data_IF_208811818566
#
_entry.id   IF_208811818566
#
_cell.length_a   1.000
_cell.length_b   1.000
_cell.length_c   1.000
_cell.angle_alpha   90.00
_cell.angle_beta   90.00
_cell.angle_gamma   90.00
#
_symmetry.space_group_name_H-M   'P 1'
#
loop_
_entity.id
_entity.type
_entity.pdbx_description
1 polymer ?
#
# COMPACT_ATOMS: atom_id res chain seq x y z
N UNK A 1 -2.64 24.88 16.77
CA UNK A 1 -2.06 25.09 18.50
C UNK A 1 -1.16 25.44 18.45
N UNK A 2 0.05 24.57 18.00
CA UNK A 2 1.44 25.10 17.97
C UNK A 2 1.88 26.11 17.21
N UNK A 3 3.35 26.20 17.57
CA UNK A 3 4.23 26.80 16.67
C UNK A 3 5.45 26.56 16.79
N UNK A 4 6.47 26.35 15.79
CA UNK A 4 8.10 25.90 15.81
C UNK A 4 8.74 27.00 16.90
N UNK A 5 9.24 26.71 17.53
CA UNK A 5 10.07 26.87 18.81
C UNK A 5 11.41 27.03 18.29
N UNK A 6 12.16 26.08 18.19
CA UNK A 6 13.42 25.52 17.63
C UNK A 6 13.20 24.69 16.60
N UNK A 7 14.55 24.28 15.78
CA UNK A 7 14.73 23.13 14.89
C UNK A 7 16.16 22.94 14.92
N UNK A 8 16.50 21.76 15.04
CA UNK A 8 18.00 21.21 14.78
C UNK A 8 18.12 19.99 13.93
N UNK A 9 18.41 20.57 12.74
CA UNK A 9 18.52 19.70 11.67
C UNK A 9 19.01 18.19 11.96
N UNK A 10 17.96 17.40 11.60
CA UNK A 10 18.36 15.92 11.81
C UNK A 10 18.67 15.17 13.08
N UNK A 11 18.16 16.18 14.18
CA UNK A 11 18.40 15.93 15.73
C UNK A 11 16.80 16.20 16.28
N UNK A 12 16.20 17.45 16.10
CA UNK A 12 15.14 17.51 17.05
C UNK A 12 14.33 18.80 15.98
N UNK A 13 12.91 19.17 16.43
CA UNK A 13 11.74 19.48 16.15
C UNK A 13 11.15 20.03 17.62
N UNK A 14 11.47 21.30 17.58
CA UNK A 14 10.53 22.16 18.96
C UNK A 14 9.27 22.43 18.67
N UNK A 15 8.00 22.15 19.18
CA UNK A 15 7.15 23.13 19.06
C UNK A 15 6.59 23.72 20.28
N UNK A 16 6.07 25.05 20.45
CA UNK A 16 5.44 25.47 21.83
C UNK A 16 3.91 25.80 21.23
N UNK A 17 3.01 25.57 22.26
CA UNK A 17 1.61 25.99 22.40
C UNK A 17 1.34 27.59 21.82
N UNK A 18 0.95 27.29 21.05
CA UNK A 18 0.06 29.44 20.24
C UNK A 18 -0.29 30.26 21.44
N UNK A 19 -0.05 31.02 21.96
CA UNK A 19 -0.98 31.77 22.20
C UNK A 19 -2.19 32.62 21.39
N UNK A 20 -1.65 32.35 20.70
CA UNK A 20 -2.67 32.95 19.28
C UNK A 20 -4.33 31.98 18.30
N UNK A 21 -3.56 31.04 18.97
CA UNK A 21 -4.50 30.22 18.35
C UNK A 21 -5.95 30.23 19.27
N UNK A 22 -7.30 30.28 18.38
CA UNK A 22 -8.56 30.94 18.32
C UNK A 22 -9.77 30.28 19.23
N UNK A 23 -8.89 28.70 19.55
CA UNK A 23 -9.96 27.94 19.68
C UNK A 23 -9.40 27.60 21.43
N UNK A 24 -9.90 26.86 22.21
CA UNK A 24 -9.40 26.18 23.55
C UNK A 24 -8.57 25.32 23.47
N UNK A 25 -7.71 25.07 23.79
CA UNK A 25 -6.63 23.87 23.68
C UNK A 25 -6.06 23.42 24.74
N UNK A 26 -6.30 22.09 25.47
CA UNK A 26 -5.55 21.45 26.37
C UNK A 26 -4.71 20.57 25.67
N UNK A 27 -3.03 20.85 26.16
CA UNK A 27 -2.70 19.75 25.25
C UNK A 27 -1.30 20.22 26.24
N UNK A 28 0.02 19.45 25.92
CA UNK A 28 1.65 19.67 26.59
C UNK A 28 1.93 21.04 25.94
N UNK A 29 2.17 21.77 26.91
CA UNK A 29 2.97 23.61 26.54
C UNK A 29 3.76 23.30 25.59
N UNK A 30 4.91 22.31 25.45
CA UNK A 30 6.06 21.88 24.16
C UNK A 30 5.93 20.43 23.92
N UNK A 31 5.79 20.53 22.96
CA UNK A 31 6.16 18.96 21.76
C UNK A 31 7.19 18.81 21.62
N UNK A 32 8.53 18.04 21.36
CA UNK A 32 9.99 17.86 21.12
C UNK A 32 9.60 16.43 20.11
N UNK A 33 9.56 16.68 19.09
CA UNK A 33 10.10 15.45 18.06
C UNK A 33 11.72 15.36 18.14
N UNK A 34 12.28 14.07 18.34
CA UNK A 34 13.95 13.83 18.21
C UNK A 34 13.69 12.96 17.06
N UNK A 35 14.84 13.12 16.20
CA UNK A 35 14.54 12.51 14.87
C UNK A 35 15.42 10.90 15.08
N UNK A 36 14.94 9.61 14.44
CA UNK A 36 15.84 8.64 14.91
C UNK A 36 16.62 7.92 13.69
N UNK A 37 17.69 7.76 13.64
CA UNK A 37 17.90 7.09 11.61
C UNK A 37 17.15 6.03 11.61
N UNK A 38 17.05 4.91 13.00
CA UNK A 38 16.64 3.75 12.39
C UNK A 38 14.99 3.58 13.49
N UNK A 39 14.17 2.70 13.31
CA UNK A 39 13.36 2.47 14.38
C UNK A 39 13.81 1.70 15.29
N UNK A 40 14.60 1.07 15.72
CA UNK A 40 15.88 0.61 16.70
C UNK A 40 16.35 1.97 17.32
N UNK A 41 16.70 2.92 17.26
CA UNK A 41 17.41 3.89 17.75
C UNK A 41 16.47 5.01 18.79
N UNK A 42 15.17 4.84 18.15
CA UNK A 42 13.95 4.87 18.30
C UNK A 42 13.61 4.72 19.73
N UNK A 43 13.30 3.43 19.64
CA UNK A 43 13.15 2.34 20.72
C UNK A 43 13.70 2.59 22.26
N UNK A 44 15.52 2.60 21.49
CA UNK A 44 16.16 3.16 22.91
C UNK A 44 16.09 4.23 23.20
N UNK A 45 15.93 5.45 22.92
CA UNK A 45 15.50 6.78 23.15
C UNK A 45 14.40 6.27 24.71
N UNK A 46 13.09 5.71 24.02
CA UNK A 46 12.23 4.95 24.48
C UNK A 46 12.64 4.73 26.12
N UNK A 47 13.33 3.52 25.58
CA UNK A 47 13.72 2.27 26.72
C UNK A 47 14.18 2.88 27.61
N UNK A 48 15.03 4.20 27.31
CA UNK A 48 16.05 4.97 28.61
C UNK A 48 15.10 6.30 28.91
N UNK A 49 13.64 6.24 28.38
CA UNK A 49 12.74 7.06 28.92
C UNK A 49 13.06 8.55 28.92
N UNK A 50 13.84 8.76 27.50
CA UNK A 50 13.79 10.13 26.88
C UNK A 50 12.82 10.90 25.96
N UNK A 51 12.29 9.44 25.84
CA UNK A 51 11.06 10.18 24.91
C UNK A 51 9.90 9.48 25.37
N UNK A 52 8.06 10.01 25.45
CA UNK A 52 7.43 9.19 25.37
C UNK A 52 6.32 8.66 25.16
N UNK A 53 6.91 9.06 23.49
CA UNK A 53 6.30 8.30 22.61
C UNK A 53 6.65 7.55 21.34
N UNK A 54 6.17 6.59 20.58
CA UNK A 54 7.08 5.94 19.68
C UNK A 54 6.20 6.20 18.15
N UNK A 55 6.97 6.78 17.30
CA UNK A 55 6.04 7.09 15.75
C UNK A 55 6.32 5.94 15.45
N UNK A 56 7.34 5.13 14.86
CA UNK A 56 7.27 3.94 14.29
C UNK A 56 8.34 2.85 15.18
N UNK A 57 7.50 1.36 15.24
CA UNK A 57 8.14 0.60 16.23
C UNK A 57 8.51 -0.45 15.05
N UNK A 58 10.27 -1.04 15.63
CA UNK A 58 10.78 -2.27 15.31
C UNK A 58 9.72 -3.29 14.76
N UNK A 59 10.39 -3.97 13.72
CA UNK A 59 9.01 -4.86 13.08
C UNK A 59 9.13 -6.21 14.46
N UNK A 60 9.81 -6.53 15.02
CA UNK A 60 9.82 -7.55 15.73
C UNK A 60 9.08 -7.05 16.90
N UNK A 61 9.01 -6.11 17.69
CA UNK A 61 8.30 -5.49 18.62
C UNK A 61 7.14 -5.02 18.03
N UNK A 62 6.48 -4.99 17.12
CA UNK A 62 5.21 -4.76 16.42
C UNK A 62 4.41 -6.11 16.53
N UNK A 63 5.39 -7.49 16.53
CA UNK A 63 4.73 -8.73 15.88
C UNK A 63 4.55 -8.68 17.26
N UNK A 64 5.17 -8.90 18.47
CA UNK A 64 5.03 -9.36 19.48
C UNK A 64 3.79 -8.43 20.61
N UNK A 65 3.93 -7.09 20.02
CA UNK A 65 2.80 -6.15 20.56
C UNK A 65 0.97 -7.04 20.01
N UNK A 66 1.37 -7.67 18.48
CA UNK A 66 0.12 -7.64 17.74
C UNK A 66 -0.06 -9.25 18.76
N UNK A 67 1.25 -10.56 18.91
CA UNK A 67 0.56 -11.43 19.59
C UNK A 67 0.28 -11.73 20.97
N UNK A 68 0.83 -10.05 21.98
CA UNK A 68 0.38 -9.99 23.35
C UNK A 68 -1.13 -9.66 23.55
N UNK A 69 -1.92 -9.32 22.83
CA UNK A 69 -3.58 -8.99 22.57
C UNK A 69 -3.24 -7.25 23.76
N UNK A 70 -2.87 -7.06 23.84
CA UNK A 70 -2.53 -5.81 25.57
C UNK A 70 -2.83 -4.14 24.67
N UNK A 71 -3.60 -3.79 23.59
CA UNK A 71 -3.29 -2.92 23.04
C UNK A 71 -4.79 -2.80 22.14
N UNK A 72 -5.04 -1.53 22.13
CA UNK A 72 -5.71 -1.25 20.81
C UNK A 72 -5.26 -0.68 19.47
N UNK A 73 -5.57 -1.00 18.42
CA UNK A 73 -5.39 -1.05 17.15
C UNK A 73 -5.95 -0.52 16.36
N UNK A 74 -5.50 0.85 15.84
CA UNK A 74 -6.45 1.87 15.07
C UNK A 74 -6.21 1.18 14.12
N UNK A 75 -6.79 1.38 12.70
CA UNK A 75 -6.39 0.84 11.37
C UNK A 75 -6.53 1.67 10.70
N UNK A 76 -5.41 1.67 9.82
CA UNK A 76 -5.24 3.14 8.29
C UNK A 76 -6.16 3.11 7.44
N UNK A 77 -6.54 3.88 7.22
CA UNK A 77 -7.49 3.95 5.87
C UNK A 77 -6.55 3.64 4.79
N UNK A 78 -6.14 3.33 4.59
CA UNK A 78 -5.36 2.95 3.69
C UNK A 78 -5.25 1.82 2.44
N UNK A 79 -4.75 1.90 1.54
CA UNK A 79 -4.64 0.55 0.55
C UNK A 79 -3.49 0.63 -0.66
N UNK A 80 -2.49 -0.54 -0.39
CA UNK A 80 -2.00 -0.46 -1.21
C UNK A 80 -2.47 -0.89 -2.73
N UNK A 81 -2.01 -0.53 -3.55
CA UNK A 81 -2.57 -1.30 -5.32
C UNK A 81 -1.18 -1.55 -5.96
N UNK A 82 -1.48 -2.17 -7.11
CA UNK A 82 -1.09 -2.49 -7.87
C UNK A 82 -1.44 -1.94 -9.05
N UNK A 83 -1.12 -0.77 -10.05
CA UNK A 83 -1.30 -0.06 -11.20
C UNK A 83 -1.13 0.14 -12.41
N UNK A 84 -2.03 -0.97 -13.57
CA UNK A 84 -1.35 -1.07 -14.74
C UNK A 84 -1.42 -0.18 -15.35
N UNK A 85 -0.34 0.25 -16.05
CA UNK A 85 -0.19 0.99 -17.17
C UNK A 85 -1.07 0.86 -18.72
N UNK A 86 -2.18 1.29 -18.35
CA UNK A 86 -3.10 1.28 -19.84
C UNK A 86 -2.75 1.80 -20.97
N UNK A 87 -1.58 2.59 -21.09
CA UNK A 87 -0.95 2.82 -22.57
C UNK A 87 -0.58 1.92 -23.14
N UNK A 88 -0.02 0.60 -22.57
CA UNK A 88 0.69 -0.24 -23.17
C UNK A 88 -0.42 -0.98 -23.54
N UNK A 89 0.02 -1.84 -25.34
CA UNK A 89 -1.39 -2.24 -25.64
C UNK A 89 -1.81 -3.37 -25.17
N UNK A 90 -0.55 -4.15 -24.77
CA UNK A 90 -1.00 -5.68 -23.58
C UNK A 90 -2.12 -5.48 -22.95
N UNK A 91 -2.19 -3.64 -22.03
CA UNK A 91 -2.81 -4.18 -20.31
C UNK A 91 -3.91 -2.52 -20.89
N UNK A 92 -4.09 -2.48 -22.57
CA UNK A 92 -4.98 -1.56 -22.70
C UNK A 92 -6.34 -2.45 -22.76
N UNK A 93 -5.92 -3.76 -22.74
CA UNK A 93 -6.96 -4.81 -23.17
C UNK A 93 -7.60 -4.88 -21.44
N UNK A 94 -9.45 -5.16 -20.92
CA UNK A 94 -9.74 -5.20 -19.47
C UNK A 94 -9.54 -6.21 -19.13
N UNK A 95 -9.41 -7.49 -20.25
CA UNK A 95 -9.58 -8.96 -19.61
C UNK A 95 -8.48 -9.25 -19.35
N UNK A 96 -7.30 -8.34 -20.02
CA UNK A 96 -5.60 -8.97 -19.68
C UNK A 96 -5.57 -8.48 -18.37
N UNK A 97 -6.20 -7.16 -17.98
CA UNK A 97 -6.19 -6.82 -16.12
C UNK A 97 -6.87 -7.44 -15.26
N UNK A 98 -8.29 -7.74 -15.56
CA UNK A 98 -8.94 -9.01 -15.09
C UNK A 98 -7.80 -10.30 -14.90
N UNK A 99 -7.72 -10.44 -15.65
CA UNK A 99 -7.14 -11.93 -15.16
C UNK A 99 -5.71 -11.75 -14.30
N UNK A 100 -5.40 -10.85 -14.50
CA UNK A 100 -4.43 -10.26 -13.66
C UNK A 100 -4.42 -10.30 -12.22
N UNK A 101 -5.39 -9.27 -12.13
CA UNK A 101 -6.45 -9.50 -11.12
C UNK A 101 -7.09 -10.44 -9.97
N UNK A 102 -6.96 -11.24 -10.71
CA UNK A 102 -8.34 -12.67 -10.41
C UNK A 102 -6.66 -13.62 -9.96
N UNK A 103 -5.43 -13.48 -10.73
CA UNK A 103 -4.56 -14.41 -9.95
C UNK A 103 -3.61 -13.87 -9.16
N UNK A 104 -3.97 -12.53 -8.62
CA UNK A 104 -2.61 -12.12 -8.13
C UNK A 104 -2.90 -12.85 -6.45
N UNK A 105 -1.95 -13.08 -5.50
CA UNK A 105 -2.23 -13.83 -4.41
C UNK A 105 -2.07 -12.33 -3.27
N UNK A 106 -2.91 -12.10 -2.75
CA UNK A 106 -3.16 -10.75 -2.06
C UNK A 106 -2.90 -11.62 -1.04
N UNK A 107 -3.18 -12.41 -0.20
CA UNK A 107 -3.13 -13.02 0.73
C UNK A 107 -1.87 -12.97 1.17
N UNK A 108 -1.32 -13.71 0.07
CA UNK A 108 0.81 -14.28 -0.09
C UNK A 108 1.19 -12.94 0.24
N UNK A 109 1.09 -11.39 -0.50
CA UNK A 109 1.36 -10.71 -0.44
C UNK A 109 1.13 -9.38 0.67
N UNK A 110 -0.24 -9.88 1.40
CA UNK A 110 -0.21 -8.86 2.89
C UNK A 110 0.59 -10.01 3.97
N UNK A 111 0.54 -11.13 3.95
CA UNK A 111 1.76 -12.08 4.55
C UNK A 111 3.33 -11.18 4.84
N UNK A 112 3.45 -11.22 3.25
CA UNK A 112 5.08 -10.53 2.87
C UNK A 112 5.33 -8.72 3.46
N UNK A 113 4.29 -7.92 3.09
CA UNK A 113 3.80 -7.09 3.68
C UNK A 113 4.05 -6.70 5.32
N UNK A 114 3.63 -7.75 6.05
CA UNK A 114 4.21 -7.83 7.56
C UNK A 114 2.55 -8.10 8.14
N UNK A 115 2.83 -8.17 9.85
CA UNK A 115 1.52 -8.48 10.53
C UNK A 115 0.60 -7.97 10.32
N UNK A 116 0.76 -6.15 9.98
CA UNK A 116 -1.08 -5.41 9.78
C UNK A 116 -1.38 -5.24 8.46
N UNK A 117 -1.06 -6.05 7.60
CA UNK A 117 -1.46 -6.07 6.53
C UNK A 117 -2.39 -7.25 6.30
N UNK A 118 -3.45 -7.04 5.54
CA UNK A 118 -4.16 -8.19 5.18
C UNK A 118 -5.25 -7.96 3.76
N UNK A 119 -5.42 -9.30 3.17
CA UNK A 119 -5.72 -8.87 1.64
C UNK A 119 -7.22 -8.44 1.36
N UNK A 120 -6.81 -7.25 0.43
CA UNK A 120 -8.03 -6.02 0.59
C UNK A 120 -9.45 -6.88 -0.50
N UNK A 121 -10.23 -7.28 0.16
CA UNK A 121 -11.36 -7.39 -0.77
C UNK A 121 -12.55 -5.97 -2.05
N UNK A 122 -11.31 -5.28 -1.80
CA UNK A 122 -11.39 -3.80 -2.78
C UNK A 122 -10.72 -2.77 -2.61
N UNK A 123 -10.98 -1.33 -3.17
CA UNK A 123 -9.99 -0.48 -3.24
C UNK A 123 -10.53 0.55 -1.92
N UNK A 124 -11.68 0.55 -1.57
CA UNK A 124 -12.03 1.30 -0.62
C UNK A 124 -11.35 0.04 1.13
N UNK A 125 -10.73 0.92 1.87
CA UNK A 125 -10.43 -0.28 3.37
C UNK A 125 -12.12 -0.02 4.34
N UNK A 126 -11.87 -1.31 5.16
CA UNK A 126 -12.80 -1.01 6.21
C UNK A 126 -12.67 0.20 7.11
N UNK A 127 -14.01 0.76 7.43
CA UNK A 127 -13.67 1.63 8.20
C UNK A 127 -13.96 3.06 7.71
N UNK A 128 -14.08 3.26 6.81
CA UNK A 128 -14.69 4.22 5.76
C UNK A 128 -16.44 4.38 6.38
N UNK A 129 -16.39 5.73 6.59
CA UNK A 129 -18.08 5.79 6.73
C UNK A 129 -18.96 5.39 5.55
N UNK A 130 -19.88 4.60 5.60
CA UNK A 130 -20.99 4.47 4.57
C UNK A 130 -22.25 5.25 4.61
N UNK A 131 -23.07 5.21 3.62
CA UNK A 131 -24.40 6.04 3.84
C UNK A 131 -25.40 5.35 5.10
N UNK A 132 -25.20 4.37 5.72
CA UNK A 132 -25.94 4.02 6.42
C UNK A 132 -25.59 3.28 7.68
N UNK A 133 -25.81 2.65 8.60
CA UNK A 133 -24.83 2.26 9.97
C UNK A 133 -24.22 1.79 10.22
N UNK A 134 -23.29 0.78 8.78
CA UNK A 134 -22.15 0.18 8.91
C UNK A 134 -21.36 0.92 7.90
N UNK A 135 -19.81 0.22 7.69
CA UNK A 135 -19.25 0.95 7.16
C UNK A 135 -18.93 0.55 5.67
N UNK A 136 -18.35 1.50 4.55
CA UNK A 136 -18.76 1.36 3.06
C UNK A 136 -18.18 -0.07 2.78
N UNK A 137 -16.99 -0.37 3.02
CA UNK A 137 -16.63 -1.80 2.48
C UNK A 137 -18.04 -3.36 3.12
N UNK A 138 -18.45 -2.78 4.44
CA UNK A 138 -19.50 -3.73 4.69
C UNK A 138 -20.57 -3.75 3.65
N UNK A 139 -21.15 -2.47 3.53
CA UNK A 139 -22.15 -2.19 2.61
C UNK A 139 -21.99 -2.56 0.92
N UNK A 140 -20.90 -2.51 0.45
CA UNK A 140 -20.44 -2.73 -0.97
C UNK A 140 -20.29 -4.10 -1.29
N UNK A 141 -19.65 -4.87 -0.37
CA UNK A 141 -19.29 -6.47 -0.25
C UNK A 141 -18.10 -6.73 -0.90
N UNK A 142 -17.69 -8.24 -0.71
CA UNK A 142 -16.83 -8.60 -1.64
C UNK A 142 -16.57 -8.29 -3.55
N UNK A 143 -15.79 -7.59 -3.67
CA UNK A 143 -15.33 -7.57 -4.84
C UNK A 143 -14.35 -8.24 -5.32
N UNK A 144 -13.05 -8.30 -3.97
CA UNK A 144 -12.35 -9.65 -5.04
C UNK A 144 -11.86 -10.46 -3.96
N UNK A 145 -12.28 -11.91 -4.55
CA UNK A 145 -12.33 -13.27 -4.00
C UNK A 145 -10.64 -13.44 -3.18
N UNK A 146 -10.62 -13.42 -2.02
CA UNK A 146 -9.80 -13.76 -1.65
C UNK A 146 -9.44 -15.74 -0.94
N UNK A 147 -10.68 -16.59 -1.18
CA UNK A 147 -10.95 -17.71 -0.62
C UNK A 147 -9.49 -18.87 -1.45
N UNK A 148 -8.82 -19.08 -0.87
CA UNK A 148 -7.72 -20.24 -1.54
C UNK A 148 -8.46 -21.10 -2.10
N UNK A 149 -9.55 -21.82 -1.68
CA UNK A 149 -10.50 -22.87 -2.10
C UNK A 149 -10.85 -22.66 -3.77
N UNK A 150 -10.82 -21.24 -4.13
CA UNK A 150 -11.30 -20.79 -5.39
C UNK A 150 -10.42 -20.53 -6.20
N UNK A 151 -8.75 -20.25 -5.61
CA UNK A 151 -7.69 -20.75 -6.79
C UNK A 151 -7.45 -20.86 -7.97
N UNK A 152 -7.80 -22.22 -8.30
CA UNK A 152 -7.85 -22.85 -9.35
C UNK A 152 -9.02 -22.29 -10.50
N UNK A 153 -10.17 -22.05 -9.81
CA UNK A 153 -11.32 -21.70 -10.54
C UNK A 153 -11.11 -20.47 -11.47
N UNK A 154 -10.78 -19.39 -10.03
CA UNK A 154 -10.31 -18.46 -10.65
C UNK A 154 -8.95 -18.02 -11.87
N UNK A 155 -8.52 -19.12 -11.94
CA UNK A 155 -6.93 -19.20 -12.74
C UNK A 155 -7.24 -19.83 -13.51
N UNK A 156 -8.51 -20.36 -14.01
CA UNK A 156 -8.98 -20.95 -15.35
C UNK A 156 -9.55 -19.89 -16.18
N UNK A 157 -11.01 -18.96 -14.65
CA UNK A 157 -11.39 -18.00 -15.44
C UNK A 157 -10.32 -17.04 -15.82
N UNK A 158 -9.05 -16.91 -15.35
CA UNK A 158 -8.03 -15.63 -16.18
C UNK A 158 -7.40 -16.60 -17.19
N UNK A 159 -7.45 -17.78 -17.39
CA UNK A 159 -6.89 -18.31 -19.00
C UNK A 159 -7.84 -18.13 -20.12
N UNK A 160 -9.24 -17.85 -19.45
CA UNK A 160 -10.38 -17.97 -20.77
C UNK A 160 -10.48 -16.57 -21.12
N UNK A 161 -10.08 -15.52 -20.19
CA UNK A 161 -10.16 -14.11 -20.47
C UNK A 161 -9.08 -13.75 -21.23
N UNK A 162 -7.72 -14.35 -20.97
CA UNK A 162 -6.77 -14.11 -21.83
C UNK A 162 -6.68 -14.82 -23.46
N UNK A 163 -7.38 -16.11 -23.25
CA UNK A 163 -7.76 -16.63 -24.33
C UNK A 163 -8.68 -15.47 -25.47
N UNK A 164 -9.68 -15.35 -24.61
CA UNK A 164 -10.70 -14.10 -25.19
C UNK A 164 -9.56 -12.87 -26.23
N UNK A 165 -9.17 -12.63 -24.90
CA UNK A 165 -8.12 -11.39 -25.53
C UNK A 165 -7.07 -11.61 -26.57
N UNK A 166 -6.97 -12.39 -26.95
CA UNK A 166 -6.08 -13.20 -28.63
C UNK A 166 -4.87 -13.85 -27.79
N UNK A 167 -4.52 -14.03 -26.63
CA UNK A 167 -3.06 -14.70 -25.81
C UNK A 167 -3.86 -15.93 -25.37
N UNK A 168 -4.25 -17.43 -26.32
CA UNK A 168 -4.20 -17.97 -25.79
C UNK A 168 -2.84 -19.24 -24.83
N UNK A 169 -1.66 -19.08 -25.42
CA UNK A 169 -1.04 -18.76 -24.23
C UNK A 169 0.08 -17.45 -23.70
N UNK A 170 -0.58 -17.38 -22.24
CA UNK A 170 -0.04 -16.40 -21.58
C UNK A 170 1.71 -16.27 -22.19
N UNK A 171 2.34 -16.67 -22.46
CA UNK A 171 3.41 -16.44 -23.07
C UNK A 171 3.49 -15.57 -24.26
N UNK A 172 2.39 -15.38 -24.91
CA UNK A 172 2.43 -14.58 -25.93
C UNK A 172 1.85 -12.50 -25.82
N UNK A 173 1.69 -12.78 -24.07
CA UNK A 173 1.58 -11.13 -23.81
C UNK A 173 3.18 -10.68 -23.90
N UNK A 174 4.54 -11.81 -23.64
CA UNK A 174 5.74 -11.04 -23.85
C UNK A 174 6.02 -10.76 -22.33
N UNK A 175 7.19 -10.20 -22.07
CA UNK A 175 7.91 -9.98 -20.54
C UNK A 175 6.68 -8.55 -20.21
N UNK A 176 6.42 -8.75 -19.17
CA UNK A 176 5.73 -7.62 -18.39
C UNK A 176 6.87 -7.26 -17.05
N UNK A 177 7.10 -5.90 -17.16
CA UNK A 177 7.89 -5.12 -15.73
C UNK A 177 6.90 -5.09 -14.74
N UNK A 178 7.41 -5.34 -13.36
CA UNK A 178 6.54 -5.07 -12.14
C UNK A 178 7.38 -4.23 -11.31
N UNK A 179 6.87 -2.60 -11.15
CA UNK A 179 8.04 -1.60 -10.75
C UNK A 179 7.29 -1.66 -9.08
N UNK A 180 8.43 -1.47 -8.45
CA UNK A 180 7.99 -1.41 -6.72
C UNK A 180 8.98 -0.31 -6.41
N UNK A 181 8.28 0.11 -5.04
CA UNK A 181 9.36 1.11 -4.39
C UNK A 181 10.22 0.34 -3.56
N UNK A 182 11.82 0.44 -3.71
CA UNK A 182 12.57 -0.78 -3.11
C UNK A 182 12.63 -0.30 -1.41
N UNK A 183 11.67 -0.21 -0.67
CA UNK A 183 11.70 0.22 0.78
C UNK A 183 11.16 -0.67 1.66
N UNK A 184 11.25 -1.19 2.83
CA UNK A 184 10.75 -1.78 3.52
C UNK A 184 10.80 -3.26 2.78
N UNK A 185 9.68 -3.55 3.16
CA UNK A 185 8.79 -4.71 2.42
C UNK A 185 8.68 -5.06 1.36
N UNK A 186 8.66 -4.03 0.04
CA UNK A 186 8.64 -3.72 -1.30
C UNK A 186 9.18 -5.26 -2.31
N UNK A 187 10.18 -5.04 -1.86
CA UNK A 187 10.66 -6.41 -2.59
C UNK A 187 9.80 -7.95 -2.21
N UNK A 188 9.62 -7.98 -0.72
CA UNK A 188 8.91 -9.68 -0.78
C UNK A 188 7.10 -9.10 -1.48
N UNK A 189 6.93 -8.72 -0.90
CA UNK A 189 5.50 -8.12 -1.85
C UNK A 189 5.33 -8.20 -3.40
N UNK A 190 6.74 -7.72 -3.77
CA UNK A 190 6.40 -7.63 -5.18
C UNK A 190 6.68 -8.94 -6.03
N UNK A 191 7.86 -10.26 -5.29
CA UNK A 191 7.75 -11.76 -5.20
C UNK A 191 6.77 -12.34 -4.91
N UNK A 192 6.11 -12.14 -4.25
CA UNK A 192 4.83 -13.21 -3.72
C UNK A 192 3.74 -12.80 -5.30
N UNK A 193 3.20 -11.43 -5.50
CA UNK A 193 2.56 -11.25 -6.88
C UNK A 193 3.29 -11.92 -7.93
N UNK A 194 4.32 -11.40 -8.06
CA UNK A 194 5.45 -11.93 -9.75
C UNK A 194 5.20 -13.52 -9.69
N UNK A 195 5.58 -14.35 -8.12
CA UNK A 195 5.40 -15.68 -8.53
C UNK A 195 3.87 -16.32 -8.50
N UNK A 196 2.42 -15.30 -7.90
CA UNK A 196 1.39 -16.07 -7.81
C UNK A 196 0.98 -15.58 -9.47
N UNK A 197 1.62 -15.02 -10.52
CA UNK A 197 1.01 -14.76 -11.49
C UNK A 197 1.89 -16.08 -12.69
N UNK A 198 3.43 -15.71 -12.39
CA UNK A 198 4.10 -16.75 -12.87
C UNK A 198 3.66 -18.49 -13.11
N UNK A 199 2.42 -18.63 -11.79
CA UNK A 199 2.36 -19.76 -11.11
C UNK A 199 1.10 -19.93 -11.61
N UNK A 200 0.11 -19.34 -12.08
CA UNK A 200 -1.31 -19.78 -11.96
C UNK A 200 -1.13 -19.47 -13.79
N UNK A 201 -0.62 -18.35 -14.13
CA UNK A 201 -0.92 -18.25 -15.80
C UNK A 201 0.43 -18.44 -16.52
N UNK A 202 1.03 -18.83 -16.07
CA UNK A 202 2.93 -19.02 -16.58
C UNK A 202 3.43 -18.13 -17.14
N UNK A 203 2.69 -16.09 -17.08
CA UNK A 203 3.70 -15.44 -17.18
C UNK A 203 5.00 -15.01 -17.13
N UNK A 204 5.45 -14.49 -17.69
CA UNK A 204 6.85 -13.76 -17.48
C UNK A 204 6.79 -12.58 -16.84
N UNK A 205 6.95 -11.81 -15.89
CA UNK A 205 7.03 -10.76 -14.99
C UNK A 205 8.41 -10.81 -14.26
N UNK A 206 9.08 -9.69 -14.32
CA UNK A 206 10.80 -9.15 -14.00
C UNK A 206 9.91 -7.99 -12.93
N UNK A 207 10.43 -8.31 -11.75
CA UNK A 207 10.48 -7.29 -10.78
C UNK A 207 11.38 -5.72 -10.30
N UNK A 208 11.25 -5.16 -10.84
CA UNK A 208 12.23 -4.09 -10.54
C UNK A 208 11.78 -3.17 -9.31
N UNK A 209 13.03 -2.79 -8.56
CA UNK A 209 12.98 -2.09 -7.56
C UNK A 209 12.77 -0.41 -7.87
N UNK A 210 12.61 0.56 -7.00
CA UNK A 210 13.01 1.80 -7.96
C UNK A 210 12.75 2.89 -6.71
N UNK A 211 13.30 4.08 -6.48
CA UNK A 211 13.09 5.14 -5.66
C UNK A 211 11.24 5.12 -5.88
N UNK A 212 10.45 5.76 -4.77
CA UNK A 212 9.67 6.60 -4.96
C UNK A 212 9.53 7.43 -5.45
N UNK A 213 10.41 8.52 -6.17
CA UNK A 213 10.44 9.75 -6.98
C UNK A 213 10.57 8.84 -8.23
N UNK A 214 11.20 7.84 -8.91
CA UNK A 214 11.01 7.33 -9.95
C UNK A 214 9.70 6.92 -10.16
N UNK A 215 9.67 6.23 -9.39
CA UNK A 215 7.60 5.75 -9.34
C UNK A 215 6.66 6.32 -9.95
N UNK A 216 6.93 7.65 -9.09
CA UNK A 216 5.46 8.99 -9.34
C UNK A 216 6.21 9.50 -10.11
N UNK A 217 7.14 9.66 -10.78
CA UNK A 217 7.45 10.58 -12.06
C UNK A 217 6.74 9.83 -13.15
N UNK A 218 6.05 10.61 -13.99
CA UNK A 218 4.74 10.79 -15.01
C UNK A 218 6.03 9.86 -16.17
N UNK A 219 5.13 8.84 -16.95
CA UNK A 219 5.90 8.41 -18.29
C UNK A 219 5.82 9.33 -19.08
N UNK A 220 6.86 9.97 -19.38
CA UNK A 220 6.71 11.01 -20.25
C UNK A 220 6.93 12.68 -20.11
N UNK A 221 7.72 12.33 -19.07
CA UNK A 221 8.26 14.51 -18.85
C UNK A 221 6.94 15.73 -19.12
N UNK A 222 7.11 16.39 -18.20
CA UNK A 222 6.15 17.10 -17.87
C UNK A 222 4.86 16.97 -17.33
N UNK A 223 4.19 16.59 -16.47
CA UNK A 223 3.36 16.96 -15.66
C UNK A 223 2.69 18.04 -15.24
N UNK A 224 1.96 19.21 -16.28
CA UNK A 224 1.03 20.36 -15.51
C UNK A 224 -0.48 19.46 -15.83
N UNK A 225 -1.14 19.47 -14.68
CA UNK A 225 -2.17 19.13 -14.57
C UNK A 225 -3.26 20.61 -15.79
N UNK A 226 -3.69 19.91 -16.84
CA UNK A 226 -4.51 20.62 -17.49
C UNK A 226 -4.67 21.33 -18.60
N UNK A 227 -4.15 20.86 -19.67
CA UNK A 227 -4.33 21.13 -20.83
C UNK A 227 -4.46 19.73 -22.12
N UNK A 228 -5.73 19.76 -22.33
CA UNK A 228 -6.17 19.04 -23.74
C UNK A 228 -5.01 18.08 -24.22
N UNK A 229 -5.68 16.64 -24.23
CA UNK A 229 -5.21 15.86 -25.06
C UNK A 229 -4.20 14.76 -24.48
N UNK A 230 -3.51 14.52 -23.22
CA UNK A 230 -2.44 14.02 -22.38
C UNK A 230 -3.41 12.38 -22.30
N UNK A 231 -3.36 11.15 -22.65
CA UNK A 231 -3.84 10.19 -22.24
C UNK A 231 -3.76 9.74 -21.32
N UNK A 232 -2.23 10.40 -20.46
CA UNK A 232 -1.55 10.11 -19.67
C UNK A 232 -2.57 9.95 -17.75
N UNK A 233 -3.53 10.15 -17.96
CA UNK A 233 -5.03 9.93 -16.56
C UNK A 233 -5.61 9.23 -16.74
N UNK A 234 -6.04 8.81 -17.88
CA UNK A 234 -7.17 7.75 -17.83
C UNK A 234 -6.70 6.25 -17.54
N UNK A 235 -7.57 6.06 -16.58
CA UNK A 235 -7.60 4.66 -16.09
C UNK A 235 -6.44 3.64 -15.57
N UNK A 236 -6.29 3.71 -14.98
CA UNK A 236 -5.58 3.19 -13.60
C UNK A 236 -6.32 2.06 -12.80
N UNK A 237 -6.41 0.77 -13.36
CA UNK A 237 -6.94 -0.10 -12.78
C UNK A 237 -5.57 -1.06 -11.45
N UNK A 238 -6.16 -1.48 -10.13
CA UNK A 238 -5.04 -2.33 -9.78
C UNK A 238 -5.38 -3.31 -8.92
N UNK A 239 -4.92 -4.44 -8.36
CA UNK A 239 -4.67 -5.50 -7.27
C UNK A 239 -4.46 -4.82 -6.21
N UNK A 240 -5.07 -4.41 -4.75
CA UNK A 240 -5.31 -4.03 -4.34
C UNK A 240 -5.02 -5.25 -2.58
N UNK A 241 -4.09 -4.24 -1.79
CA UNK A 241 -3.74 -4.66 0.03
C UNK A 241 -4.29 -3.99 0.46
N UNK A 242 -4.66 -4.04 1.40
CA UNK A 242 -4.78 -3.09 2.62
C UNK A 242 -3.82 -3.14 4.17
N UNK A 243 -3.13 -2.26 4.21
CA UNK A 243 -2.28 -2.19 5.56
C UNK A 243 -3.18 -1.71 6.51
N UNK A 244 -2.69 -2.42 8.04
CA UNK A 244 -3.24 -1.70 9.18
C UNK A 244 -1.93 -1.02 9.31
N UNK A 245 -2.07 0.77 9.73
CA UNK A 245 -0.84 1.63 10.30
C UNK A 245 -1.01 0.95 11.47
N UNK A 246 -0.34 1.16 12.61
CA UNK A 246 0.13 1.47 14.10
C UNK A 246 0.13 3.34 13.74
N UNK A 247 -0.60 3.82 14.68
CA UNK A 247 -0.07 4.96 15.14
C UNK A 247 -0.48 5.21 16.96
#
# INVERSE_FOLDING_TARGET
PYQVSGYEAGEALTLEASETYRNSFSGPQTLTFRFAETAEAGQDLYDAGEVDFLGILPAEQLTALIEAESRTLARELSVQAVVFNCAQDTLMDARVRRALTLTADRSAAAEAAGATAYAAEGLIPPGVPGSGEQDFRTDGGVLLDNDPAHRDELAEEARGLLAEAGYADARDLGELEYLYVDEGNGAAVAQALVDAWQSALGLQVTARGVSREELDRPAGGDLLPGRNGDPGFGQRCGVLFDAVGLR
#
